data_IF_268811484832
#
_entry.id   IF_268811484832
#
_cell.length_a   1.000
_cell.length_b   1.000
_cell.length_c   1.000
_cell.angle_alpha   90.00
_cell.angle_beta   90.00
_cell.angle_gamma   90.00
#
_symmetry.space_group_name_H-M   'P 1'
#
loop_
_entity.id
_entity.type
_entity.pdbx_description
1 polymer ?
#
# COMPACT_ATOMS: atom_id res chain seq x y z
N UNK A 1 -44.77 -21.99 7.13
CA UNK A 1 -42.83 -21.28 7.31
C UNK A 1 -43.05 -19.65 7.54
N UNK A 2 -43.99 -18.49 7.46
CA UNK A 2 -44.06 -17.42 7.82
C UNK A 2 -45.25 -18.06 9.54
N UNK A 3 -44.93 -18.24 10.37
CA UNK A 3 -46.37 -18.37 11.75
C UNK A 3 -46.28 -17.27 12.71
N UNK A 4 -47.21 -15.93 12.20
CA UNK A 4 -47.42 -14.86 12.94
C UNK A 4 -46.75 -14.98 14.43
N UNK A 5 -47.57 -16.04 14.61
CA UNK A 5 -47.33 -16.36 16.34
C UNK A 5 -45.99 -16.56 16.74
N UNK A 6 -45.10 -17.10 16.08
CA UNK A 6 -43.29 -16.91 16.07
C UNK A 6 -42.88 -16.19 16.49
N UNK A 7 -42.90 -15.03 15.41
CA UNK A 7 -42.74 -13.91 15.60
C UNK A 7 -42.42 -12.71 16.18
N UNK A 8 -44.64 -12.97 17.23
CA UNK A 8 -44.96 -12.15 18.07
C UNK A 8 -44.19 -12.86 19.35
N UNK A 9 -43.96 -13.86 18.97
CA UNK A 9 -43.15 -14.20 20.47
C UNK A 9 -41.60 -13.92 20.38
N UNK A 10 -41.29 -13.93 19.54
CA UNK A 10 -39.73 -13.78 19.60
C UNK A 10 -39.44 -12.45 20.08
N UNK A 11 -40.51 -11.85 19.20
CA UNK A 11 -40.18 -10.10 19.45
C UNK A 11 -40.81 -9.84 21.33
N UNK A 12 -42.16 -10.29 21.79
CA UNK A 12 -42.38 -10.52 22.91
C UNK A 12 -41.11 -11.23 24.19
N UNK A 13 -40.59 -12.10 23.57
CA UNK A 13 -39.18 -12.61 24.72
C UNK A 13 -38.07 -11.61 24.61
N UNK A 14 -37.77 -10.80 23.33
CA UNK A 14 -36.83 -9.84 23.12
C UNK A 14 -37.15 -8.82 24.45
N UNK A 15 -38.50 -8.19 23.99
CA UNK A 15 -39.06 -7.04 24.99
C UNK A 15 -38.84 -7.33 26.28
N UNK A 16 -39.24 -8.69 26.30
CA UNK A 16 -39.24 -9.28 27.79
C UNK A 16 -37.75 -8.81 28.89
N UNK A 17 -36.73 -8.94 28.05
CA UNK A 17 -35.29 -8.96 28.50
C UNK A 17 -34.36 -8.17 27.86
N UNK A 18 -34.83 -6.78 27.75
CA UNK A 18 -33.97 -5.74 27.08
C UNK A 18 -32.77 -5.55 27.38
N UNK A 19 -32.11 -5.60 28.30
CA UNK A 19 -30.45 -5.35 28.72
C UNK A 19 -29.69 -6.96 28.43
N UNK A 20 -30.16 -8.09 28.69
CA UNK A 20 -29.76 -9.39 28.05
C UNK A 20 -29.67 -9.32 26.25
N UNK A 21 -30.65 -8.79 25.25
CA UNK A 21 -30.73 -8.80 24.05
C UNK A 21 -29.89 -7.54 24.19
N UNK A 22 -29.73 -6.40 24.23
CA UNK A 22 -28.64 -5.30 24.20
C UNK A 22 -26.94 -5.85 24.60
N UNK A 23 -26.64 -6.64 25.71
CA UNK A 23 -25.63 -7.46 25.81
C UNK A 23 -25.25 -8.03 24.97
N UNK A 24 -25.95 -9.25 24.65
CA UNK A 24 -25.98 -10.18 23.78
C UNK A 24 -25.54 -9.79 21.94
N UNK A 25 -26.45 -8.63 21.92
CA UNK A 25 -26.25 -7.93 20.28
C UNK A 25 -24.57 -7.01 20.76
N UNK A 26 -24.71 -6.12 21.62
CA UNK A 26 -23.43 -5.74 21.90
C UNK A 26 -22.08 -6.70 21.66
N UNK A 27 -21.90 -7.66 21.82
CA UNK A 27 -20.79 -8.49 21.80
C UNK A 27 -20.46 -8.77 20.04
N UNK A 28 -21.40 -9.26 19.69
CA UNK A 28 -21.68 -9.17 17.83
C UNK A 28 -21.47 -8.04 17.48
N UNK A 29 -21.81 -6.94 17.52
CA UNK A 29 -22.30 -5.54 16.76
C UNK A 29 -20.75 -5.51 17.42
N UNK A 30 -19.93 -5.65 18.01
CA UNK A 30 -18.33 -5.10 18.40
C UNK A 30 -17.73 -6.01 17.57
N UNK A 31 -17.53 -7.29 17.44
CA UNK A 31 -16.97 -7.94 16.49
C UNK A 31 -17.04 -7.82 15.40
N UNK A 32 -18.02 -7.65 14.72
CA UNK A 32 -18.07 -6.98 13.22
C UNK A 32 -17.59 -5.71 13.30
N UNK A 33 -17.83 -5.15 14.25
CA UNK A 33 -17.34 -3.70 14.28
C UNK A 33 -15.69 -3.89 14.23
N UNK A 34 -15.22 -3.79 14.60
CA UNK A 34 -13.25 -4.34 15.20
C UNK A 34 -13.24 -5.02 13.64
N UNK A 35 -13.43 -6.26 13.56
CA UNK A 35 -14.00 -6.79 11.89
C UNK A 35 -13.26 -5.47 10.45
N UNK A 36 -14.88 -5.07 10.66
CA UNK A 36 -14.37 -3.96 9.83
C UNK A 36 -13.47 -2.66 9.74
N UNK A 37 -13.16 -1.84 10.95
CA UNK A 37 -12.20 -1.29 10.99
C UNK A 37 -10.42 -1.51 11.03
N UNK A 38 -10.59 -2.72 11.31
CA UNK A 38 -9.21 -3.49 11.56
C UNK A 38 -8.93 -3.52 9.96
N UNK A 39 -10.00 -4.40 9.38
CA UNK A 39 -9.57 -4.78 7.98
C UNK A 39 -9.48 -3.19 7.33
N UNK A 40 -10.31 -2.19 7.28
CA UNK A 40 -10.23 -1.00 6.26
C UNK A 40 -9.28 -0.51 6.46
N UNK A 41 -8.48 -0.50 8.22
CA UNK A 41 -7.42 -0.05 8.13
C UNK A 41 -6.24 -0.69 7.76
N UNK A 42 -6.47 -2.06 7.43
CA UNK A 42 -5.64 -2.75 6.72
C UNK A 42 -5.40 -2.48 5.32
N UNK A 43 -6.45 -2.51 4.51
CA UNK A 43 -6.61 -2.01 3.38
C UNK A 43 -5.92 -0.26 2.99
N UNK A 44 -6.05 0.50 4.04
CA UNK A 44 -5.11 1.66 3.46
C UNK A 44 -4.22 1.79 4.06
N UNK A 45 -3.21 0.85 4.91
CA UNK A 45 -2.30 1.09 4.47
C UNK A 45 -1.61 0.31 3.86
N UNK A 46 -2.35 -0.81 2.75
CA UNK A 46 -2.02 -1.15 0.86
C UNK A 46 -1.97 -0.48 0.36
N UNK A 47 -2.68 0.74 0.29
CA UNK A 47 -3.40 1.75 -0.55
C UNK A 47 -2.27 3.37 -0.40
N UNK A 48 -1.84 3.38 1.32
CA UNK A 48 -0.29 3.78 1.27
C UNK A 48 0.94 3.34 0.57
N UNK A 49 0.99 2.04 0.70
CA UNK A 49 2.49 1.40 0.24
C UNK A 49 2.12 1.16 -1.29
N UNK A 50 0.84 1.04 -1.92
CA UNK A 50 0.76 0.50 -3.29
C UNK A 50 1.01 2.16 -4.04
N UNK A 51 0.66 3.38 -2.95
CA UNK A 51 1.21 4.82 -4.16
C UNK A 51 2.56 4.88 -3.42
N UNK A 52 2.68 5.05 -2.45
CA UNK A 52 4.20 4.99 -2.30
C UNK A 52 4.90 4.52 -3.55
N UNK A 53 4.64 3.25 -3.87
CA UNK A 53 5.67 2.48 -4.51
C UNK A 53 5.21 2.76 -6.00
N UNK A 54 4.37 3.16 -6.44
CA UNK A 54 3.15 3.62 -7.83
C UNK A 54 3.94 5.06 -8.09
N UNK A 55 4.60 5.72 -7.68
CA UNK A 55 5.53 7.42 -8.07
C UNK A 55 6.29 6.63 -8.24
N UNK A 56 7.31 5.39 -8.52
CA UNK A 56 8.53 5.48 -9.28
C UNK A 56 7.70 4.30 -10.57
N UNK A 57 8.53 4.43 -11.82
CA UNK A 57 8.50 3.48 -12.89
C UNK A 57 8.60 1.91 -11.88
N UNK A 58 7.35 1.31 -11.57
CA UNK A 58 7.26 -0.20 -11.76
C UNK A 58 8.47 -0.85 -11.93
N UNK A 59 8.62 -0.87 -13.55
CA UNK A 59 9.82 -1.37 -14.97
C UNK A 59 10.72 -1.12 -14.66
N UNK A 60 11.53 0.04 -13.69
CA UNK A 60 12.95 0.86 -13.58
C UNK A 60 14.06 -0.25 -13.11
N UNK A 61 14.86 -0.22 -13.50
CA UNK A 61 16.70 -0.66 -13.49
C UNK A 61 16.90 0.30 -12.86
N UNK A 62 17.89 0.81 -12.08
CA UNK A 62 18.73 2.01 -11.68
C UNK A 62 20.00 1.46 -11.17
N UNK A 63 20.65 1.91 -12.16
CA UNK A 63 22.37 1.22 -11.74
C UNK A 63 23.12 1.96 -11.29
N UNK A 64 24.09 2.28 -10.34
CA UNK A 64 24.80 3.49 -9.93
C UNK A 64 26.21 2.59 -9.65
N UNK A 65 27.55 3.78 -9.77
CA UNK A 65 29.06 3.09 -9.44
C UNK A 65 29.00 3.02 -7.78
N UNK A 66 29.89 2.59 -7.45
CA UNK A 66 30.98 2.97 -5.94
C UNK A 66 31.93 3.10 -6.04
N UNK A 67 32.43 2.73 -4.71
CA UNK A 67 33.60 2.07 -4.45
C UNK A 67 34.04 0.44 -3.94
N UNK A 68 34.96 0.12 -4.52
CA UNK A 68 35.02 -1.33 -5.12
C UNK A 68 35.29 -1.58 -3.33
N UNK A 69 35.30 -2.49 -2.78
CA UNK A 69 35.52 -3.45 -1.48
C UNK A 69 36.86 -4.25 -1.62
N UNK A 70 37.15 -4.55 -2.93
CA UNK A 70 37.35 -6.29 -3.16
C UNK A 70 38.40 -5.80 -4.38
N UNK A 71 39.69 -6.11 -3.87
CA UNK A 71 41.07 -6.16 -4.82
C UNK A 71 40.38 -7.13 -6.06
N UNK A 72 40.77 -6.68 -7.71
CA UNK A 72 40.53 -7.63 -8.69
C UNK A 72 41.60 -7.38 -9.55
N UNK A 73 41.85 -8.74 -10.31
CA UNK A 73 42.34 -8.17 -11.72
C UNK A 73 43.62 -7.17 -11.53
N UNK A 74 44.67 -7.51 -10.52
CA UNK A 74 45.95 -6.33 -10.07
C UNK A 74 45.34 -4.90 -10.01
N UNK A 75 43.91 -5.20 -9.93
CA UNK A 75 43.52 -3.40 -8.88
C UNK A 75 43.29 -3.16 -6.97
N UNK A 76 43.55 -2.24 -6.85
CA UNK A 76 43.61 -2.31 -5.26
C UNK A 76 41.82 -2.23 -5.41
N UNK A 77 41.77 -2.31 -3.80
CA UNK A 77 40.00 -2.26 -3.11
C UNK A 77 40.60 -0.56 -3.07
N UNK A 78 38.93 0.54 -2.70
CA UNK A 78 38.67 1.47 -2.44
C UNK A 78 38.72 2.45 -3.38
N UNK A 79 38.85 2.11 -5.18
CA UNK A 79 39.12 2.25 -5.76
C UNK A 79 37.25 2.71 -6.62
N UNK A 80 37.18 4.15 -6.98
CA UNK A 80 36.06 5.00 -7.29
C UNK A 80 35.51 3.97 -8.84
N UNK A 81 34.80 3.22 -8.79
CA UNK A 81 34.15 3.06 -10.48
C UNK A 81 33.38 4.08 -10.82
N UNK A 82 33.50 5.01 -12.10
CA UNK A 82 32.77 5.71 -12.89
C UNK A 82 32.47 5.02 -13.79
N UNK A 83 31.10 5.30 -14.47
CA UNK A 83 30.78 5.12 -15.72
C UNK A 83 30.54 6.28 -16.67
N UNK A 84 30.43 6.07 -17.99
CA UNK A 84 30.80 6.90 -18.64
C UNK A 84 29.43 6.98 -20.00
N UNK A 85 29.63 7.54 -21.25
CA UNK A 85 28.53 7.49 -21.91
C UNK A 85 28.70 5.94 -22.94
N UNK A 86 29.63 5.89 -22.93
CA UNK A 86 30.05 4.65 -23.57
C UNK A 86 29.73 3.06 -23.10
N UNK A 87 28.99 3.17 -21.61
CA UNK A 87 28.83 2.47 -20.29
C UNK A 87 27.11 2.08 -20.86
N UNK A 88 26.85 3.34 -20.83
CA UNK A 88 25.63 3.54 -20.85
C UNK A 88 24.68 2.99 -22.31
N UNK A 89 25.57 3.35 -23.32
CA UNK A 89 25.08 3.03 -24.60
C UNK A 89 25.78 1.52 -24.51
N UNK A 90 26.60 1.12 -23.86
CA UNK A 90 26.62 -0.24 -23.76
C UNK A 90 25.62 -1.31 -23.23
N UNK A 91 24.92 -0.63 -21.69
CA UNK A 91 23.93 -1.29 -21.65
C UNK A 91 22.80 -1.32 -22.19
N UNK A 92 22.71 -0.20 -22.90
CA UNK A 92 21.42 -0.02 -23.81
C UNK A 92 21.32 -0.92 -25.04
N UNK A 93 22.08 -0.57 -26.04
CA UNK A 93 22.78 -1.77 -26.28
C UNK A 93 22.65 -3.11 -26.41
N UNK A 94 22.64 -4.07 -25.48
CA UNK A 94 23.32 -4.80 -25.04
C UNK A 94 22.00 -6.08 -25.41
N UNK A 95 21.01 -5.17 -24.89
CA UNK A 95 19.69 -5.96 -25.01
C UNK A 95 18.58 -4.86 -25.33
N UNK A 96 18.39 -4.18 -26.93
CA UNK A 96 17.62 -3.63 -26.95
C UNK A 96 16.30 -3.97 -27.27
N UNK A 97 15.77 -5.22 -27.74
CA UNK A 97 14.86 -5.76 -27.46
C UNK A 97 13.93 -5.86 -25.63
N UNK A 98 14.63 -5.77 -24.80
CA UNK A 98 14.21 -5.87 -23.21
C UNK A 98 14.10 -4.63 -22.81
N UNK A 99 14.91 -3.60 -23.37
CA UNK A 99 14.82 -2.04 -22.79
C UNK A 99 13.55 -0.92 -23.43
N UNK A 100 12.89 -0.60 -22.64
CA UNK A 100 11.67 0.17 -23.24
C UNK A 100 12.49 1.88 -23.08
N UNK A 101 12.70 2.61 -22.43
CA UNK A 101 13.27 3.64 -21.98
C UNK A 101 14.32 3.89 -21.50
N UNK A 102 15.48 4.29 -21.73
CA UNK A 102 16.76 4.64 -21.09
C UNK A 102 16.88 6.03 -20.62
N UNK A 103 18.02 6.56 -19.43
CA UNK A 103 18.37 7.53 -19.86
C UNK A 103 19.85 7.57 -18.59
N UNK A 104 20.49 8.31 -19.46
CA UNK A 104 21.85 8.55 -18.38
C UNK A 104 21.54 9.70 -17.04
N UNK A 105 22.22 9.90 -16.02
CA UNK A 105 21.95 10.78 -15.27
C UNK A 105 23.36 11.21 -14.73
N UNK A 106 23.89 12.67 -14.91
CA UNK A 106 25.15 13.23 -14.36
C UNK A 106 24.66 14.06 -12.85
N UNK A 107 24.89 13.90 -12.39
CA UNK A 107 24.69 14.29 -10.56
C UNK A 107 25.43 15.20 -10.05
N UNK A 108 25.45 16.28 -9.90
CA UNK A 108 26.44 17.59 -9.37
C UNK A 108 25.45 18.65 -8.34
N UNK A 109 26.32 18.54 -7.24
CA UNK A 109 25.54 19.83 -6.02
C UNK A 109 26.34 20.85 -6.36
N UNK A 110 25.49 21.84 -6.91
CA UNK A 110 26.06 23.29 -7.72
C UNK A 110 25.53 24.58 -6.69
N UNK A 111 25.93 25.62 -6.58
CA UNK A 111 25.97 26.46 -6.05
C UNK A 111 24.52 27.48 -7.12
N UNK A 112 23.46 27.90 -7.41
CA UNK A 112 22.55 28.60 -7.56
C UNK A 112 22.23 29.76 -7.70
N UNK A 113 22.51 30.64 -8.17
CA UNK A 113 22.28 32.00 -7.94
C UNK A 113 20.54 32.73 -8.52
N UNK A 114 19.44 33.31 -8.28
CA UNK A 114 18.73 33.82 -8.69
C UNK A 114 18.24 35.37 -8.28
N UNK A 115 19.68 36.84 -9.00
CA UNK A 115 19.19 38.03 -8.32
C UNK A 115 20.20 38.01 -6.85
N UNK A 116 19.19 38.15 -5.85
CA UNK A 116 19.64 38.41 -4.51
C UNK A 116 19.78 36.69 -3.70
N UNK A 117 19.32 35.82 -4.24
CA UNK A 117 18.66 34.95 -3.99
C UNK A 117 19.96 33.65 -4.06
N UNK A 118 20.68 33.06 -3.11
CA UNK A 118 21.10 31.56 -3.79
C UNK A 118 21.17 30.39 -2.99
N UNK A 119 21.25 29.24 -3.82
CA UNK A 119 21.50 28.06 -2.74
C UNK A 119 22.39 26.92 -3.27
N UNK A 120 22.12 25.98 -2.67
CA UNK A 120 23.36 25.00 -3.10
C UNK A 120 21.85 23.86 -3.59
N UNK A 121 21.80 23.95 -4.81
CA UNK A 121 20.92 22.71 -5.22
C UNK A 121 21.29 21.73 -6.30
N UNK A 122 20.80 20.31 -6.29
CA UNK A 122 21.08 19.24 -7.12
C UNK A 122 20.66 19.41 -8.43
N UNK A 123 21.66 19.42 -9.41
CA UNK A 123 21.44 20.04 -10.85
C UNK A 123 21.83 18.48 -11.40
N UNK A 124 20.98 17.89 -11.95
CA UNK A 124 20.62 16.66 -12.69
C UNK A 124 20.68 17.25 -14.08
N UNK A 125 21.98 16.30 -15.07
CA UNK A 125 22.21 16.58 -15.98
C UNK A 125 21.27 15.15 -16.91
N UNK A 126 20.92 15.36 -17.29
CA UNK A 126 19.95 14.20 -18.28
C UNK A 126 19.39 14.11 -19.56
N UNK A 127 18.39 13.60 -20.06
CA UNK A 127 18.08 13.20 -21.69
C UNK A 127 16.31 13.77 -21.47
N UNK A 128 15.62 13.93 -22.79
CA UNK A 128 14.39 13.97 -22.59
C UNK A 128 13.23 12.96 -21.99
N UNK A 129 13.90 11.93 -22.53
CA UNK A 129 13.45 10.23 -21.54
C UNK A 129 13.05 10.28 -20.08
N UNK A 130 14.26 11.27 -19.26
CA UNK A 130 13.63 10.71 -18.06
C UNK A 130 12.53 11.22 -17.23
N UNK A 131 11.55 12.91 -18.08
CA UNK A 131 10.56 12.96 -18.21
C UNK A 131 9.76 11.91 -17.88
N UNK A 132 9.26 10.87 -18.75
CA UNK A 132 8.44 9.66 -18.39
C UNK A 132 9.21 8.42 -17.63
N UNK A 133 10.52 8.23 -17.76
CA UNK A 133 11.14 7.07 -16.63
C UNK A 133 10.49 7.76 -15.08
N UNK A 134 10.55 9.15 -14.60
CA UNK A 134 10.61 9.72 -13.10
C UNK A 134 9.12 10.08 -13.07
N UNK A 135 8.18 10.01 -14.27
CA UNK A 135 6.96 10.26 -14.31
C UNK A 135 6.71 11.90 -13.86
N UNK A 136 8.00 12.50 -14.49
CA UNK A 136 7.38 14.20 -13.80
C UNK A 136 6.75 14.95 -14.66
N UNK A 137 5.20 15.41 -13.51
CA UNK A 137 4.42 16.78 -13.99
C UNK A 137 5.01 17.78 -14.57
N UNK A 138 4.77 18.00 -15.89
CA UNK A 138 5.25 19.62 -16.10
C UNK A 138 3.92 20.47 -15.50
N UNK A 139 4.36 21.53 -14.82
CA UNK A 139 3.62 22.90 -14.40
C UNK A 139 3.31 23.91 -15.12
N UNK A 140 4.50 24.13 -15.64
CA UNK A 140 4.77 25.43 -16.72
C UNK A 140 5.68 24.73 -17.62
N UNK A 141 5.46 25.40 -19.03
CA UNK A 141 5.96 25.53 -20.43
C UNK A 141 6.65 23.85 -20.70
N UNK A 142 8.30 23.88 -21.13
CA UNK A 142 8.22 22.26 -21.41
C UNK A 142 9.50 21.90 -20.55
N UNK A 143 9.73 20.47 -20.53
CA UNK A 143 11.09 19.32 -20.34
C UNK A 143 12.23 19.26 -21.54
N UNK A 144 13.28 19.20 -21.00
CA UNK A 144 14.08 19.05 -21.90
C UNK A 144 14.08 18.27 -23.64
N UNK A 145 14.32 18.70 -24.58
CA UNK A 145 14.38 18.01 -26.04
C UNK A 145 15.76 17.32 -26.42
N UNK A 146 15.96 16.20 -27.40
CA UNK A 146 16.63 16.11 -27.57
C UNK A 146 17.76 17.23 -29.00
N UNK A 147 16.78 18.22 -29.25
CA UNK A 147 17.52 18.92 -29.76
C UNK A 147 18.56 20.04 -28.79
N UNK A 148 17.69 20.46 -27.74
CA UNK A 148 18.50 21.04 -26.31
C UNK A 148 19.52 20.46 -25.80
N UNK A 149 19.42 19.14 -26.35
CA UNK A 149 20.76 18.18 -26.01
C UNK A 149 22.16 18.23 -26.96
N UNK A 150 21.47 18.43 -28.67
CA UNK A 150 22.65 18.46 -29.10
C UNK A 150 23.18 19.68 -29.82
N UNK A 151 22.44 20.65 -29.14
CA UNK A 151 23.28 21.95 -29.42
C UNK A 151 23.74 22.38 -27.77
N UNK A 152 23.66 21.46 -26.95
CA UNK A 152 24.26 21.50 -26.10
C UNK A 152 23.84 23.11 -25.11
N UNK A 153 22.45 23.33 -25.59
CA UNK A 153 21.72 24.28 -25.12
C UNK A 153 21.73 24.16 -23.39
N UNK A 154 22.49 25.89 -22.59
CA UNK A 154 22.15 26.17 -21.44
C UNK A 154 20.59 27.14 -20.73
N UNK A 155 19.94 25.55 -21.14
CA UNK A 155 18.09 25.16 -20.59
C UNK A 155 18.63 24.53 -19.26
N UNK A 156 17.87 25.06 -18.37
CA UNK A 156 17.20 24.14 -17.03
C UNK A 156 15.48 24.32 -17.31
N UNK A 157 14.95 23.29 -16.34
CA UNK A 157 13.95 22.79 -15.98
C UNK A 157 14.16 22.35 -14.51
N UNK A 158 13.41 23.33 -13.84
CA UNK A 158 13.51 23.47 -12.39
C UNK A 158 12.21 23.25 -11.45
N UNK A 159 12.21 22.04 -10.33
CA UNK A 159 11.30 21.73 -9.67
C UNK A 159 10.78 22.84 -9.20
N UNK A 160 9.49 22.48 -8.53
CA UNK A 160 8.28 23.33 -7.66
C UNK A 160 8.81 24.34 -6.39
N UNK A 161 9.91 23.50 -5.65
CA UNK A 161 10.52 23.94 -4.48
C UNK A 161 11.67 25.12 -4.67
N UNK A 162 12.16 24.77 -5.90
CA UNK A 162 13.80 25.26 -6.40
C UNK A 162 12.87 26.61 -6.94
N UNK A 163 11.92 26.71 -7.50
CA UNK A 163 11.36 28.02 -8.06
C UNK A 163 10.59 29.16 -6.67
N UNK A 164 9.95 28.09 -5.63
CA UNK A 164 9.76 28.46 -4.62
C UNK A 164 10.73 29.31 -3.67
N UNK A 165 11.79 28.73 -3.52
CA UNK A 165 13.13 29.27 -2.84
C UNK A 165 13.82 30.65 -3.71
N UNK A 166 14.06 30.55 -5.04
CA UNK A 166 14.95 31.30 -5.56
C UNK A 166 14.32 32.49 -5.91
N UNK A 167 12.86 32.03 -6.93
CA UNK A 167 12.01 33.07 -7.63
C UNK A 167 10.81 33.35 -6.66
N UNK A 168 10.44 32.94 -5.78
CA UNK A 168 9.37 33.06 -4.96
C UNK A 168 8.26 33.11 -5.83
N UNK A 169 7.86 34.80 -6.13
CA UNK A 169 6.52 35.10 -6.40
C UNK A 169 7.08 35.25 -8.72
N UNK A 170 5.72 34.80 -9.41
CA UNK A 170 5.74 35.03 -10.83
C UNK A 170 6.49 34.08 -11.47
N UNK A 171 6.41 34.14 -12.91
CA UNK A 171 6.16 32.72 -13.80
C UNK A 171 8.02 32.74 -13.82
N UNK A 172 9.05 31.18 -13.66
CA UNK A 172 9.82 31.01 -13.57
C UNK A 172 10.89 30.99 -15.23
N UNK A 173 9.20 30.29 -16.37
CA UNK A 173 9.76 30.40 -17.42
C UNK A 173 9.93 32.00 -18.36
N UNK A 174 11.39 31.45 -19.01
CA UNK A 174 12.25 32.73 -19.66
C UNK A 174 13.00 33.52 -18.95
N UNK A 175 13.08 33.23 -17.29
CA UNK A 175 13.92 33.40 -16.77
C UNK A 175 15.25 32.90 -16.93
N UNK A 176 16.58 34.12 -15.92
CA UNK A 176 18.07 33.38 -16.79
C UNK A 176 18.60 32.99 -14.62
N UNK A 177 19.25 31.60 -14.76
CA UNK A 177 19.81 31.44 -13.44
C UNK A 177 21.25 31.16 -13.36
N UNK A 178 22.13 31.96 -12.47
CA UNK A 178 23.10 31.83 -12.73
C UNK A 178 23.45 30.40 -11.71
N UNK A 179 24.18 28.72 -12.37
CA UNK A 179 24.65 27.96 -11.84
C UNK A 179 25.96 27.77 -11.94
N UNK A 180 26.11 27.67 -11.00
CA UNK A 180 27.68 27.45 -11.16
C UNK A 180 29.15 28.68 -11.77
N UNK A 181 28.58 30.28 -12.02
CA UNK A 181 28.91 31.05 -12.94
C UNK A 181 28.21 31.00 -14.31
N UNK A 182 27.54 29.67 -14.57
CA UNK A 182 26.93 29.67 -16.32
C UNK A 182 25.40 30.36 -15.97
N UNK A 183 25.16 30.96 -16.74
CA UNK A 183 23.49 31.13 -17.11
C UNK A 183 22.77 30.50 -18.01
N UNK A 184 21.69 30.20 -17.39
CA UNK A 184 20.89 28.45 -17.60
C UNK A 184 19.21 29.26 -18.06
N UNK A 185 18.76 29.49 -19.19
CA UNK A 185 17.15 29.78 -19.65
C UNK A 185 16.28 28.94 -18.65
N UNK A 186 15.43 29.46 -17.57
CA UNK A 186 14.32 28.67 -17.35
C UNK A 186 13.59 28.30 -18.77
N UNK A 187 12.95 27.10 -19.02
CA UNK A 187 12.00 26.69 -20.10
C UNK A 187 10.66 26.09 -19.68
N UNK A 188 11.20 25.65 -17.81
CA UNK A 188 9.79 24.72 -17.39
C UNK A 188 9.47 24.59 -16.15
N UNK A 189 8.63 24.63 -15.63
CA UNK A 189 8.75 23.91 -14.40
C UNK A 189 8.09 22.11 -13.85
N UNK A 190 8.66 21.47 -12.83
CA UNK A 190 8.03 20.47 -12.86
C UNK A 190 7.85 20.06 -11.35
N UNK A 191 6.66 19.56 -11.17
CA UNK A 191 6.63 18.63 -9.72
C UNK A 191 6.26 17.48 -9.78
N UNK A 192 6.99 16.81 -8.57
CA UNK A 192 7.02 15.42 -8.49
C UNK A 192 6.16 15.00 -7.72
N UNK A 193 5.01 13.90 -7.54
CA UNK A 193 4.85 13.07 -6.46
C UNK A 193 5.51 12.98 -5.67
N UNK A 194 6.69 12.47 -5.24
CA UNK A 194 7.69 11.82 -4.69
C UNK A 194 7.54 13.00 -3.27
N UNK A 195 7.24 14.41 -3.60
CA UNK A 195 7.60 15.31 -2.42
C UNK A 195 8.43 16.19 -2.61
N UNK A 196 9.13 17.03 -1.96
CA UNK A 196 9.65 18.58 -1.23
C UNK A 196 10.86 18.27 -2.12
N UNK A 197 11.63 16.99 -1.52
CA UNK A 197 13.08 16.48 -2.16
C UNK A 197 13.07 16.32 -3.53
N UNK A 198 12.16 15.58 -4.21
CA UNK A 198 12.48 15.46 -5.54
C UNK A 198 11.99 16.69 -6.29
N UNK A 199 11.41 17.74 -5.66
CA UNK A 199 11.28 18.93 -6.11
C UNK A 199 12.04 20.06 -6.02
N UNK A 200 13.19 19.49 -5.39
CA UNK A 200 14.36 20.64 -4.93
C UNK A 200 15.76 20.09 -6.13
N UNK A 201 15.43 19.47 -7.10
CA UNK A 201 16.46 19.12 -7.96
C UNK A 201 15.96 20.07 -9.34
N UNK A 202 16.98 20.23 -10.19
CA UNK A 202 17.38 21.06 -11.28
C UNK A 202 17.70 20.43 -12.37
N UNK A 203 16.80 19.98 -14.05
CA UNK A 203 17.58 19.30 -15.06
C UNK A 203 18.13 20.19 -16.18
N UNK A 204 19.10 19.55 -16.59
CA UNK A 204 19.81 20.35 -17.77
C UNK A 204 20.18 19.41 -18.31
N UNK A 205 20.36 19.79 -19.82
CA UNK A 205 21.03 18.77 -20.95
C UNK A 205 21.94 18.20 -20.00
N UNK A 206 22.27 16.62 -19.96
CA UNK A 206 23.62 16.37 -19.67
C UNK A 206 24.55 16.73 -20.16
N UNK A 207 24.69 17.01 -21.85
CA UNK A 207 26.04 17.31 -22.38
C UNK A 207 26.33 18.31 -22.20
N UNK A 208 25.30 19.57 -21.54
CA UNK A 208 25.69 20.87 -21.25
C UNK A 208 26.27 20.55 -19.78
N UNK A 209 26.03 19.99 -18.76
CA UNK A 209 26.52 19.80 -17.78
C UNK A 209 27.38 18.88 -17.54
N UNK A 210 28.27 18.09 -18.62
CA UNK A 210 29.35 17.33 -18.73
C UNK A 210 30.50 18.62 -19.27
N UNK A 211 29.77 19.73 -20.58
CA UNK A 211 30.96 20.24 -20.97
C UNK A 211 31.43 21.27 -20.04
N UNK A 212 30.46 21.69 -18.94
CA UNK A 212 31.31 22.48 -17.47
C UNK A 212 31.53 22.30 -16.85
N UNK A 213 31.99 20.68 -16.59
CA UNK A 213 32.90 19.80 -15.91
C UNK A 213 34.14 19.02 -16.97
N UNK A 214 34.28 20.38 -17.41
CA UNK A 214 36.12 20.19 -18.09
C UNK A 214 35.73 19.22 -19.26
N UNK A 215 34.39 18.89 -20.16
CA UNK A 215 34.31 17.88 -20.96
C UNK A 215 34.13 16.70 -20.29
N UNK A 216 33.85 16.25 -18.73
CA UNK A 216 33.59 14.89 -18.43
C UNK A 216 32.57 14.01 -19.58
N UNK A 217 32.54 12.93 -19.29
CA UNK A 217 31.69 11.71 -19.98
C UNK A 217 31.05 11.49 -18.92
N UNK A 218 30.87 11.85 -17.52
CA UNK A 218 31.17 11.09 -16.63
C UNK A 218 29.70 10.86 -16.31
N UNK A 219 28.95 9.33 -16.02
CA UNK A 219 27.47 9.65 -15.77
C UNK A 219 27.39 8.93 -14.38
N UNK A 220 26.57 9.21 -13.51
CA UNK A 220 26.45 9.22 -12.41
C UNK A 220 25.46 7.61 -11.94
N UNK A 221 24.39 7.64 -12.66
CA UNK A 221 23.35 6.94 -12.56
C UNK A 221 22.75 6.41 -14.22
N UNK A 222 22.51 5.08 -13.89
CA UNK A 222 21.83 4.72 -15.33
C UNK A 222 20.38 4.10 -14.88
N UNK A 223 19.36 4.64 -16.04
CA UNK A 223 18.29 4.33 -15.89
C UNK A 223 17.18 3.65 -16.53
N UNK A 224 16.98 2.72 -16.60
CA UNK A 224 16.74 1.70 -17.99
C UNK A 224 14.87 0.99 -17.63
N UNK A 225 14.50 1.49 -18.17
CA UNK A 225 12.73 1.14 -18.11
C UNK A 225 12.55 0.00 -19.15
N UNK A 226 12.61 -1.03 -18.11
CA UNK A 226 12.65 -2.52 -19.36
C UNK A 226 11.31 -2.79 -19.16
N UNK A 227 11.54 -3.32 -20.85
CA UNK A 227 9.40 -4.01 -21.22
C UNK A 227 8.90 -4.35 -20.44
N UNK A 228 7.73 -4.01 -21.03
CA UNK A 228 6.33 -4.90 -19.85
C UNK A 228 6.34 -5.90 -20.46
N UNK A 229 6.73 -6.69 -21.38
CA UNK A 229 6.65 -7.88 -21.67
C UNK A 229 7.42 -9.26 -20.84
N UNK A 230 8.40 -8.44 -19.83
CA UNK A 230 9.27 -9.19 -19.14
C UNK A 230 8.33 -9.46 -17.88
N UNK A 231 8.35 -10.98 -17.69
CA UNK A 231 7.86 -10.99 -16.00
C UNK A 231 8.71 -10.46 -14.87
N UNK A 232 8.49 -10.20 -13.99
CA UNK A 232 8.71 -9.50 -12.52
C UNK A 232 9.71 -10.93 -12.48
N UNK A 233 9.99 -11.86 -12.51
CA UNK A 233 11.19 -12.96 -12.20
C UNK A 233 12.39 -12.50 -13.44
N UNK A 234 11.86 -12.20 -14.81
CA UNK A 234 13.06 -11.85 -16.10
C UNK A 234 13.40 -10.74 -15.70
N UNK A 235 12.57 -9.86 -14.97
CA UNK A 235 13.49 -8.63 -14.52
C UNK A 235 14.57 -8.38 -14.15
N UNK A 236 13.90 -9.15 -13.09
CA UNK A 236 15.06 -8.99 -11.96
C UNK A 236 16.13 -9.75 -12.36
N UNK A 237 15.93 -11.33 -13.05
CA UNK A 237 17.30 -11.72 -13.73
C UNK A 237 18.08 -10.77 -14.32
N UNK A 238 17.48 -10.03 -15.29
CA UNK A 238 18.02 -9.16 -16.62
C UNK A 238 18.71 -7.76 -15.65
N UNK A 239 18.28 -7.23 -14.62
CA UNK A 239 18.98 -6.61 -13.58
C UNK A 239 20.35 -7.15 -13.31
N UNK A 240 20.68 -8.50 -12.79
CA UNK A 240 21.76 -9.18 -12.63
C UNK A 240 22.53 -9.35 -13.68
N UNK A 241 21.79 -9.59 -14.60
CA UNK A 241 22.90 -9.73 -15.91
C UNK A 241 23.55 -8.30 -16.53
N UNK A 242 22.67 -7.05 -16.03
CA UNK A 242 23.23 -6.35 -16.42
C UNK A 242 24.41 -5.83 -15.58
N UNK A 243 24.48 -5.99 -13.85
CA UNK A 243 24.88 -5.97 -13.23
C UNK A 243 26.56 -6.49 -13.30
N UNK A 244 26.34 -7.99 -13.98
CA UNK A 244 27.31 -8.75 -13.88
C UNK A 244 28.71 -8.21 -14.88
N UNK A 245 28.09 -7.97 -16.52
CA UNK A 245 27.99 -6.96 -17.62
C UNK A 245 29.13 -5.88 -17.10
N UNK A 246 28.44 -5.22 -16.40
CA UNK A 246 28.94 -3.95 -15.82
C UNK A 246 30.44 -3.96 -15.22
N UNK A 247 30.04 -4.92 -14.14
CA UNK A 247 31.48 -6.02 -12.96
C UNK A 247 32.36 -6.08 -14.03
N UNK A 248 32.19 -6.92 -15.05
CA UNK A 248 32.97 -7.41 -15.92
C UNK A 248 33.47 -6.91 -16.90
N UNK A 249 33.11 -5.50 -17.53
CA UNK A 249 33.82 -4.18 -18.34
C UNK A 249 34.92 -3.30 -17.27
N UNK A 250 34.26 -3.13 -16.26
CA UNK A 250 34.83 -2.39 -15.07
C UNK A 250 36.08 -2.61 -14.30
N UNK A 251 36.33 -3.92 -14.76
CA UNK A 251 36.93 -5.22 -14.28
C UNK A 251 36.75 -4.41 -12.25
N UNK A 252 35.75 -5.23 -11.69
CA UNK A 252 35.16 -5.05 -10.43
C UNK A 252 34.90 -6.77 -10.26
N UNK A 253 35.07 -7.13 -9.03
CA UNK A 253 35.02 -8.39 -8.84
C UNK A 253 32.94 -8.68 -8.84
N UNK A 254 33.26 -9.74 -9.29
CA UNK A 254 31.77 -10.77 -9.05
C UNK A 254 31.46 -10.81 -7.54
N UNK A 255 32.06 -10.78 -6.34
CA UNK A 255 32.06 -10.77 -5.65
C UNK A 255 31.41 -9.55 -4.62
N UNK A 256 32.12 -8.67 -5.67
CA UNK A 256 32.19 -6.78 -4.74
C UNK A 256 30.18 -6.69 -4.58
N UNK A 257 29.88 -6.46 -4.21
CA UNK A 257 28.42 -5.84 -4.13
C UNK A 257 28.63 -4.14 -3.82
N UNK A 258 29.87 -3.48 -3.66
CA UNK A 258 29.65 -1.89 -3.94
C UNK A 258 30.14 -1.49 -4.90
N UNK A 259 30.96 -1.79 -5.49
CA UNK A 259 31.79 -1.36 -6.65
C UNK A 259 30.35 -1.07 -7.95
N UNK A 260 29.30 -1.92 -8.28
CA UNK A 260 28.57 -1.58 -9.39
C UNK A 260 27.22 -2.15 -8.40
N UNK A 261 26.31 -1.51 -8.20
CA UNK A 261 24.63 -0.95 -7.71
C UNK A 261 23.82 -1.17 -8.13
N UNK A 262 22.92 -2.92 -8.54
CA UNK A 262 21.88 -2.58 -9.34
C UNK A 262 20.66 -2.56 -8.15
N UNK A 263 19.80 -1.48 -8.53
CA UNK A 263 18.56 -1.15 -8.20
C UNK A 263 17.25 -1.80 -8.96
N UNK A 264 16.24 -2.89 -8.83
CA UNK A 264 15.79 -3.34 -9.43
C UNK A 264 13.91 -2.89 -8.95
N UNK A 265 13.29 -2.49 -9.62
CA UNK A 265 12.25 -2.37 -8.99
C UNK A 265 10.65 -3.19 -8.75
N UNK A 266 11.49 -4.38 -10.04
CA UNK A 266 10.78 -5.64 -9.91
C UNK A 266 11.02 -6.55 -8.50
N UNK A 267 12.30 -6.13 -7.83
CA UNK A 267 12.36 -7.06 -7.03
C UNK A 267 11.64 -6.16 -5.52
N UNK A 268 11.92 -5.42 -5.32
CA UNK A 268 10.80 -4.67 -4.36
C UNK A 268 9.92 -4.66 -4.80
N UNK A 269 8.84 -4.98 -6.12
CA UNK A 269 7.83 -5.30 -6.23
C UNK A 269 7.43 -6.89 -5.96
N UNK A 270 8.29 -7.46 -5.64
CA UNK A 270 7.78 -8.86 -4.97
C UNK A 270 7.70 -8.85 -3.28
N UNK A 271 8.96 -7.79 -3.15
CA UNK A 271 8.93 -7.77 -1.77
C UNK A 271 7.89 -7.60 -1.18
N UNK A 272 7.40 -6.43 -1.79
CA UNK A 272 5.83 -5.38 -1.59
C UNK A 272 5.07 -6.52 -1.72
N UNK A 273 4.58 -7.56 -2.34
CA UNK A 273 3.44 -8.22 -2.14
C UNK A 273 3.65 -9.18 -1.33
N UNK A 274 4.98 -9.92 -1.20
CA UNK A 274 5.03 -10.58 0.28
C UNK A 274 4.38 -10.08 1.15
N UNK A 275 4.99 -8.54 1.86
CA UNK A 275 4.63 -8.13 3.00
C UNK A 275 3.34 -7.25 2.88
N UNK A 276 2.55 -6.76 1.51
CA UNK A 276 1.06 -7.19 1.91
C UNK A 276 0.16 -8.49 1.96
N UNK A 277 0.75 -9.61 1.29
CA UNK A 277 0.30 -10.91 1.75
C UNK A 277 0.25 -11.44 3.04
N UNK A 278 1.36 -10.52 4.02
CA UNK A 278 1.76 -10.69 5.17
C UNK A 278 0.64 -9.84 5.86
N UNK A 279 0.21 -8.71 5.93
CA UNK A 279 -0.43 -7.75 6.50
C UNK A 279 -1.77 -8.43 5.86
N UNK A 280 -2.11 -9.42 4.87
CA UNK A 280 -3.22 -9.58 4.69
C UNK A 280 -3.71 -10.90 5.23
N UNK A 281 -2.78 -11.61 5.79
CA UNK A 281 -3.16 -12.62 6.55
C UNK A 281 -3.70 -12.44 8.19
N UNK A 282 -2.49 -11.50 8.33
CA UNK A 282 -2.39 -11.25 9.90
C UNK A 282 -4.08 -10.54 9.84
N UNK A 283 -4.54 -9.37 9.20
CA UNK A 283 -5.63 -8.62 9.33
C UNK A 283 -6.92 -9.86 9.11
N UNK A 284 -6.95 -10.84 8.57
CA UNK A 284 -7.57 -11.81 8.39
C UNK A 284 -7.78 -12.28 9.90
N UNK A 285 -6.71 -13.25 10.06
CA UNK A 285 -6.44 -13.95 10.88
C UNK A 285 -7.27 -13.58 12.64
N UNK A 286 -6.81 -12.21 12.63
CA UNK A 286 -7.82 -11.10 13.82
C UNK A 286 -9.03 -11.34 13.66
N UNK A 287 -9.18 -10.75 12.38
CA UNK A 287 -10.47 -10.37 11.93
C UNK A 287 -11.28 -12.04 12.56
N UNK A 288 -10.88 -13.07 11.44
CA UNK A 288 -11.89 -14.45 11.96
C UNK A 288 -11.77 -14.25 13.49
N UNK A 289 -10.64 -14.20 14.27
CA UNK A 289 -10.35 -14.49 15.32
C UNK A 289 -11.51 -13.72 16.51
N UNK A 290 -11.46 -12.23 15.77
CA UNK A 290 -12.84 -11.29 16.57
C UNK A 290 -14.19 -11.85 16.34
N UNK A 291 -14.43 -12.86 15.40
CA UNK A 291 -15.48 -13.16 15.08
C UNK A 291 -16.10 -14.69 15.64
N UNK A 292 -14.75 -15.16 15.85
CA UNK A 292 -15.22 -16.61 16.32
C UNK A 292 -15.22 -15.75 18.13
N UNK A 293 -14.03 -14.85 19.00
CA UNK A 293 -14.63 -14.40 19.85
C UNK A 293 -16.32 -13.88 20.04
N UNK A 294 -16.75 -13.38 19.64
CA UNK A 294 -18.15 -13.07 19.22
C UNK A 294 -19.31 -13.94 19.55
N UNK A 295 -18.73 -15.63 18.27
CA UNK A 295 -19.45 -16.42 18.23
C UNK A 295 -19.93 -17.02 20.11
N UNK A 296 -18.47 -16.96 20.33
CA UNK A 296 -18.26 -17.49 22.11
C UNK A 296 -19.10 -16.83 23.01
N UNK A 297 -19.37 -15.33 22.36
CA UNK A 297 -19.61 -14.80 23.41
C UNK A 297 -21.47 -14.77 23.70
N UNK A 298 -22.11 -14.79 22.40
CA UNK A 298 -23.43 -15.44 22.08
C UNK A 298 -23.87 -16.57 23.02
N UNK A 299 -22.85 -17.46 22.67
CA UNK A 299 -23.14 -19.22 22.60
C UNK A 299 -23.10 -18.95 24.40
N UNK A 300 -22.44 -18.17 25.28
CA UNK A 300 -22.46 -18.48 26.82
C UNK A 300 -23.53 -17.66 27.20
N UNK A 301 -23.94 -16.38 26.86
CA UNK A 301 -25.37 -15.94 27.06
C UNK A 301 -26.58 -16.79 26.80
N UNK A 302 -26.63 -17.55 25.51
CA UNK A 302 -27.52 -18.21 25.25
C UNK A 302 -27.60 -19.74 25.94
N UNK A 303 -26.33 -20.27 26.64
CA UNK A 303 -26.38 -20.91 27.62
C UNK A 303 -27.19 -21.36 28.37
N UNK A 304 -27.22 -19.87 29.42
CA UNK A 304 -27.65 -19.08 30.58
C UNK A 304 -29.09 -18.70 30.44
N UNK A 305 -29.62 -18.20 28.91
CA UNK A 305 -31.41 -18.16 28.67
C UNK A 305 -31.21 -19.15 28.35
N UNK A 306 -30.94 -20.79 28.49
CA UNK A 306 -31.95 -21.69 28.24
C UNK A 306 -32.21 -22.43 29.39
N UNK A 307 -30.85 -22.22 30.40
CA UNK A 307 -30.79 -22.91 32.10
C UNK A 307 -32.37 -21.71 32.45
N UNK A 308 -32.26 -20.63 32.32
CA UNK A 308 -33.24 -19.71 33.17
C UNK A 308 -34.59 -20.56 32.21
N UNK A 309 -34.76 -20.47 31.21
CA UNK A 309 -36.21 -21.11 31.16
C UNK A 309 -36.14 -22.34 30.77
N UNK A 310 -35.74 -23.23 31.22
CA UNK A 310 -35.80 -25.11 31.89
C UNK A 310 -37.12 -25.18 32.34
N UNK A 311 -37.53 -24.18 32.96
CA UNK A 311 -39.18 -24.77 33.56
C UNK A 311 -40.23 -24.32 32.58
N UNK A 312 -40.07 -23.75 31.94
CA UNK A 312 -40.81 -23.01 30.58
C UNK A 312 -41.04 -23.99 29.40
N UNK A 313 -39.41 -24.48 28.66
CA UNK A 313 -39.39 -25.62 28.02
C UNK A 313 -39.98 -27.17 28.68
N UNK A 314 -39.51 -27.28 29.84
CA UNK A 314 -40.67 -28.56 30.43
C UNK A 314 -41.49 -28.51 29.93
N UNK A 315 -42.45 -27.08 30.74
CA UNK A 315 -43.72 -27.20 30.26
C UNK A 315 -44.41 -27.56 28.75
N UNK A 316 -43.92 -26.47 28.09
CA UNK A 316 -43.95 -27.05 26.66
C UNK A 316 -44.04 -28.44 25.95
N UNK A 317 -43.01 -29.17 26.85
CA UNK A 317 -42.48 -30.30 26.13
C UNK A 317 -43.68 -31.70 27.05
N UNK A 318 -44.31 -30.97 27.94
CA UNK A 318 -45.14 -31.76 28.80
C UNK A 318 -46.36 -31.61 27.74
N UNK A 319 -46.83 -30.51 26.91
CA UNK A 319 -48.07 -30.42 26.79
C UNK A 319 -47.88 -30.94 24.71
N UNK A 320 -46.61 -31.31 24.90
CA UNK A 320 -46.47 -32.19 23.47
C UNK A 320 -45.39 -31.34 22.69
N UNK A 321 -45.07 -30.45 23.01
CA UNK A 321 -44.03 -29.73 22.07
C UNK A 321 -42.85 -30.42 21.47
N UNK A 322 -42.80 -30.69 20.54
CA UNK A 322 -41.65 -31.72 19.17
C UNK A 322 -40.12 -31.27 19.99
N UNK A 323 -39.23 -31.41 19.68
CA UNK A 323 -37.97 -30.86 20.35
C UNK A 323 -37.11 -29.97 19.20
N UNK A 324 -37.59 -30.53 18.18
CA UNK A 324 -36.53 -29.59 17.21
C UNK A 324 -37.73 -28.17 17.11
N UNK A 325 -38.98 -28.39 17.55
CA UNK A 325 -39.60 -27.31 17.21
C UNK A 325 -38.96 -25.88 18.72
N UNK A 326 -38.17 -26.32 20.32
CA UNK A 326 -38.22 -25.70 20.92
C UNK A 326 -36.50 -25.28 19.82
N UNK A 327 -36.07 -26.26 19.53
CA UNK A 327 -34.69 -26.21 18.95
C UNK A 327 -34.89 -24.57 17.67
N UNK A 328 -35.92 -24.86 17.20
CA UNK A 328 -35.99 -23.78 15.86
C UNK A 328 -36.11 -22.64 16.89
N UNK A 329 -37.42 -22.60 17.64
CA UNK A 329 -37.74 -20.89 18.35
C UNK A 329 -36.21 -20.08 19.14
N UNK A 330 -35.34 -21.28 19.52
CA UNK A 330 -33.62 -20.70 19.97
C UNK A 330 -33.05 -20.35 18.89
N UNK A 331 -32.89 -20.99 17.77
CA UNK A 331 -31.88 -20.38 17.22
C UNK A 331 -32.30 -19.19 16.10
N UNK A 332 -34.17 -19.37 16.04
CA UNK A 332 -34.21 -18.39 15.15
C UNK A 332 -34.42 -16.99 16.09
N UNK A 333 -34.56 -17.22 17.37
CA UNK A 333 -34.17 -15.72 18.55
C UNK A 333 -32.81 -15.46 18.17
N UNK A 334 -31.87 -16.35 18.02
CA UNK A 334 -30.79 -15.54 17.85
C UNK A 334 -30.28 -15.27 16.73
N UNK A 335 -30.49 -15.95 15.47
CA UNK A 335 -30.80 -15.50 14.55
C UNK A 335 -31.02 -13.98 14.39
N UNK A 336 -32.05 -13.94 14.74
CA UNK A 336 -32.68 -12.04 14.49
C UNK A 336 -31.72 -11.41 15.45
N UNK A 337 -31.53 -11.70 16.50
CA UNK A 337 -30.71 -10.70 17.23
C UNK A 337 -29.06 -10.97 16.59
N UNK A 338 -28.44 -11.62 16.59
CA UNK A 338 -27.52 -11.73 15.16
C UNK A 338 -27.39 -10.81 13.86
N UNK A 339 -28.15 -10.86 13.21
CA UNK A 339 -28.81 -9.92 12.26
C UNK A 339 -28.46 -8.35 12.82
N UNK A 340 -29.62 -7.95 13.47
CA UNK A 340 -29.78 -6.87 13.93
C UNK A 340 -28.69 -5.95 14.27
N UNK A 341 -27.70 -7.08 15.21
CA UNK A 341 -26.74 -6.41 15.61
C UNK A 341 -25.49 -6.59 14.51
N UNK A 342 -25.46 -7.21 13.75
CA UNK A 342 -24.73 -7.11 13.03
C UNK A 342 -24.67 -5.97 11.60
N UNK A 343 -26.12 -5.30 11.52
CA UNK A 343 -26.42 -4.28 10.68
C UNK A 343 -26.44 -3.09 11.91
N UNK A 344 -26.26 -3.26 12.97
CA UNK A 344 -25.50 -2.03 13.98
C UNK A 344 -24.11 -1.92 14.24
N UNK A 345 -23.20 -3.29 13.91
CA UNK A 345 -21.92 -3.55 13.85
C UNK A 345 -21.47 -2.61 12.51
N UNK A 346 -21.88 -2.77 11.17
CA UNK A 346 -21.58 -2.68 9.61
C UNK A 346 -21.95 -1.25 9.85
N UNK A 347 -23.18 -0.94 10.21
CA UNK A 347 -23.19 1.01 10.34
C UNK A 347 -22.03 1.19 11.32
N UNK A 348 -21.80 1.34 12.41
CA UNK A 348 -20.72 1.94 13.62
C UNK A 348 -19.48 1.75 12.78
N UNK A 349 -19.34 0.75 12.18
CA UNK A 349 -18.01 0.26 11.34
C UNK A 349 -17.77 0.84 10.52
N UNK A 350 -18.75 1.57 9.33
CA UNK A 350 -18.29 2.20 7.95
C UNK A 350 -18.08 4.02 8.69
N UNK A 351 -18.99 4.37 9.68
CA UNK A 351 -19.21 5.37 9.92
C UNK A 351 -17.78 5.56 10.37
N UNK A 352 -17.70 4.61 11.79
CA UNK A 352 -16.17 5.10 12.04
C UNK A 352 -14.72 5.18 11.03
N UNK A 353 -14.94 4.46 10.12
CA UNK A 353 -13.89 4.27 9.04
C UNK A 353 -13.86 5.69 8.29
N UNK A 354 -15.37 6.24 7.98
CA UNK A 354 -15.55 7.50 7.26
C UNK A 354 -15.08 8.84 8.47
N UNK A 355 -15.44 8.31 9.65
CA UNK A 355 -15.04 9.81 10.76
C UNK A 355 -13.36 9.82 10.81
N UNK A 356 -12.54 8.78 10.46
CA UNK A 356 -11.39 8.26 10.15
C UNK A 356 -10.49 9.15 8.93
N UNK A 357 -11.52 8.98 8.13
CA UNK A 357 -10.93 9.50 6.67
C UNK A 357 -9.59 9.50 6.45
N UNK A 358 -8.78 10.39 5.79
CA UNK A 358 -7.34 10.94 5.49
C UNK A 358 -6.85 11.21 6.53
N UNK A 359 -7.15 11.17 7.68
CA UNK A 359 -6.97 11.86 9.69
C UNK A 359 -5.88 11.25 9.74
N UNK A 360 -5.49 9.76 9.28
CA UNK A 360 -4.36 9.10 9.34
C UNK A 360 -3.66 8.87 8.23
N UNK A 361 -3.22 9.86 7.65
CA UNK A 361 -1.89 10.28 5.74
C UNK A 361 -0.64 10.18 6.83
N UNK A 362 -0.49 10.67 8.06
CA UNK A 362 0.64 10.75 8.59
C UNK A 362 1.46 9.67 8.90
N UNK A 363 0.49 8.88 9.10
CA UNK A 363 0.75 7.50 10.12
C UNK A 363 0.75 6.27 8.82
N UNK A 364 0.79 6.80 7.60
CA UNK A 364 0.88 5.54 6.20
C UNK A 364 -0.63 5.04 5.81
N UNK A 365 -1.61 5.56 6.58
CA UNK A 365 -3.17 4.79 6.43
C UNK A 365 -3.70 5.51 5.53
N UNK A 366 -3.87 5.40 4.35
CA UNK A 366 -4.50 5.95 2.93
C UNK A 366 -5.87 5.56 3.00
N UNK A 367 -7.00 6.50 2.88
CA UNK A 367 -8.40 5.93 2.62
C UNK A 367 -8.69 4.84 2.81
N UNK A 368 -8.67 4.23 4.20
CA UNK A 368 -8.83 3.36 4.69
C UNK A 368 -10.52 2.54 5.08
N UNK A 369 -10.79 1.58 3.80
CA UNK A 369 -12.09 1.42 3.31
C UNK A 369 -12.44 0.33 2.91
N UNK A 370 -13.57 -0.34 3.50
CA UNK A 370 -13.36 -2.02 3.03
C UNK A 370 -14.94 -1.89 1.91
N UNK A 371 -14.30 -2.89 1.28
CA UNK A 371 -15.34 -3.10 0.07
C UNK A 371 -16.77 -3.63 0.42
N UNK A 372 -17.75 -3.68 -0.48
CA UNK A 372 -19.04 -3.91 -0.01
C UNK A 372 -19.29 -5.52 0.04
N UNK A 373 -18.41 -6.20 -0.78
CA UNK A 373 -18.33 -7.62 -0.77
C UNK A 373 -17.56 -8.06 0.64
N UNK A 374 -16.67 -7.54 0.77
CA UNK A 374 -16.12 -8.34 2.25
C UNK A 374 -17.41 -8.10 2.97
N UNK A 375 -17.89 -6.49 3.28
CA UNK A 375 -18.46 -6.38 4.56
C UNK A 375 -19.87 -7.75 4.51
N UNK A 376 -20.22 -8.17 3.46
CA UNK A 376 -21.35 -8.97 2.94
C UNK A 376 -21.40 -10.03 2.98
N UNK A 377 -19.70 -10.63 2.65
CA UNK A 377 -19.03 -12.11 3.53
C UNK A 377 -19.06 -12.15 4.57
N UNK A 378 -18.49 -11.09 5.62
CA UNK A 378 -18.13 -10.90 6.80
C UNK A 378 -19.72 -10.84 7.19
N UNK A 379 -20.61 -10.23 7.29
CA UNK A 379 -22.11 -10.37 7.42
C UNK A 379 -22.90 -11.66 7.51
N UNK A 380 -22.29 -12.41 6.40
CA UNK A 380 -23.17 -13.93 6.33
C UNK A 380 -22.59 -14.76 7.03
N UNK A 381 -20.94 -14.83 7.24
CA UNK A 381 -19.94 -15.39 8.42
C UNK A 381 -20.67 -15.22 9.50
N UNK A 382 -21.02 -14.29 10.05
CA UNK A 382 -21.43 -13.91 11.54
C UNK A 382 -22.77 -13.96 11.67
N UNK A 383 -23.78 -14.57 10.53
CA UNK A 383 -25.19 -14.92 10.30
C UNK A 383 -24.93 -15.99 11.00
N UNK A 384 -23.91 -17.13 10.12
CA UNK A 384 -23.28 -18.71 9.95
C UNK A 384 -23.41 -19.19 11.59
N UNK A 385 -22.57 -18.19 12.08
CA UNK A 385 -21.57 -18.16 13.45
C UNK A 385 -23.02 -18.09 14.34
N UNK A 386 -23.72 -17.52 14.11
CA UNK A 386 -24.57 -17.08 14.77
C UNK A 386 -26.02 -18.01 15.26
N UNK A 387 -26.16 -18.61 13.83
CA UNK A 387 -27.10 -20.12 14.46
C UNK A 387 -26.41 -21.32 14.60
N UNK A 388 -24.52 -21.27 14.42
CA UNK A 388 -23.93 -22.45 15.53
C UNK A 388 -24.17 -22.26 16.71
N UNK A 389 -23.86 -21.10 17.15
CA UNK A 389 -23.66 -20.27 18.69
C UNK A 389 -25.63 -20.41 19.21
N UNK A 390 -26.64 -20.51 18.57
CA UNK A 390 -27.86 -20.74 18.63
C UNK A 390 -28.32 -22.13 19.43
N UNK A 391 -27.63 -23.19 18.09
CA UNK A 391 -27.72 -24.65 18.03
C UNK A 391 -27.45 -25.40 19.15
N UNK A 392 -26.48 -25.00 19.47
CA UNK A 392 -25.64 -25.89 20.19
C UNK A 392 -26.18 -25.88 21.95
N UNK A 393 -26.81 -25.13 23.25
CA UNK A 393 -27.38 -25.20 23.71
C UNK A 393 -28.82 -25.27 23.60
N UNK A 394 -29.58 -24.73 22.35
CA UNK A 394 -31.16 -25.42 22.08
C UNK A 394 -31.15 -26.65 22.37
N UNK A 395 -29.93 -27.79 21.63
CA UNK A 395 -30.25 -28.25 21.04
C UNK A 395 -29.87 -29.39 22.74
N UNK A 396 -28.98 -29.11 23.51
CA UNK A 396 -28.85 -29.63 24.60
C UNK A 396 -30.35 -29.11 25.54
N UNK A 397 -30.81 -28.37 25.66
CA UNK A 397 -31.66 -27.80 26.28
C UNK A 397 -32.96 -28.56 25.77
N UNK A 398 -33.26 -28.89 24.38
CA UNK A 398 -34.40 -29.79 23.90
C UNK A 398 -34.17 -31.09 24.82
N UNK A 399 -33.16 -31.97 24.83
CA UNK A 399 -33.19 -33.51 25.63
C UNK A 399 -33.34 -33.10 27.23
N UNK A 400 -33.54 -32.24 27.59
CA UNK A 400 -33.96 -32.28 29.09
C UNK A 400 -35.18 -33.17 29.20
N UNK A 401 -35.32 -33.71 30.43
CA UNK A 401 -36.43 -34.83 30.21
C UNK A 401 -37.41 -33.74 31.23
N UNK A 402 -39.14 -33.88 30.83
CA UNK A 402 -39.97 -32.74 31.70
C UNK A 402 -40.07 -32.97 33.10
N UNK A 403 -39.91 -34.17 33.49
CA UNK A 403 -39.74 -34.62 34.39
C UNK A 403 -38.34 -34.28 35.57
N UNK A 404 -37.58 -33.66 34.61
CA UNK A 404 -36.08 -32.84 35.50
C UNK A 404 -35.99 -31.52 35.36
N UNK A 405 -37.17 -30.80 34.68
CA UNK A 405 -37.41 -29.68 34.19
C UNK A 405 -38.29 -29.23 35.16
N UNK A 406 -39.37 -29.86 36.06
CA UNK A 406 -40.62 -29.06 36.43
C UNK A 406 -40.05 -29.93 38.09
N UNK A 407 -38.84 -30.34 38.57
CA UNK A 407 -38.27 -30.57 39.87
C UNK A 407 -37.18 -29.54 40.33
N UNK A 408 -36.83 -28.57 39.46
CA UNK A 408 -35.66 -28.03 39.34
C UNK A 408 -36.75 -26.74 40.24
N UNK A 409 -36.70 -27.02 41.95
CA UNK A 409 -36.70 -25.60 42.52
C UNK A 409 -35.77 -24.08 42.53
#
# INVERSE_FOLDING_TARGET
MFDLDRWQEIFSSIRSNILRTVLSGFTVALGLFIFIVLFGIGTGLQNAFTEGFARDAQNLITIFTGKTTIAYKGLQSDRTVTMNNDDYDFLVNSDKEKVGEASPRYQSSLLVKYGKESGTYQVNGTDAEEKYIENRKMLEGRYLNSADLARKQNVAVIGRMVQRDLIKNGSPVGKDLDINGTMFKVIGVFSDDGGDWDERHISVPITTLQQMKKGSDTVSTVFIAYNDKLSPQEAIKYGDELQDRLKARKNVSPDDENGVRVRNNAKNMSDTFTFMAVITAIVTFIGLGTLLAGIIGISNIMVYIVKERTKEIGVRKAIGAKPRSIVALIVQESVVITVISGFVGVGVGVLALNLIGDSLEEYFIKSPSVGWGTIFMAFIALVFSGLIAGFVPAYRASRIRPIEALRTE
#
